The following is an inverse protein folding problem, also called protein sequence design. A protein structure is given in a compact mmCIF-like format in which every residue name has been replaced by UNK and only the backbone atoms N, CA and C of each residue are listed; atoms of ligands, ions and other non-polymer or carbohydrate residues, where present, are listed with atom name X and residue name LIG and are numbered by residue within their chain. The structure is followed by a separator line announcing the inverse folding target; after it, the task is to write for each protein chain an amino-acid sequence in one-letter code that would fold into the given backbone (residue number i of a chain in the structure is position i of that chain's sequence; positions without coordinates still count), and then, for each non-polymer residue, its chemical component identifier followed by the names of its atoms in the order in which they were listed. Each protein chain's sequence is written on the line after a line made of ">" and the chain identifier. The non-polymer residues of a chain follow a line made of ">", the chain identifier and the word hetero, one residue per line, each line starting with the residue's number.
data_IF_276719645222
#
_entry.id   IF_276719645222
#
_cell.length_a   1.000
_cell.length_b   1.000
_cell.length_c   1.000
_cell.angle_alpha   90.00
_cell.angle_beta   90.00
_cell.angle_gamma   90.00
#
_symmetry.space_group_name_H-M   'P 1'
#
loop_
_entity.id
_entity.type
_entity.pdbx_description
1 polymer ?
#
# COMPACT_ATOMS: atom_id res chain seq x y z
N UNK A 1 -8.33 -12.94 -11.47
CA UNK A 1 -7.66 -10.83 -11.62
C UNK A 1 -6.25 -10.61 -12.01
N UNK A 2 -5.91 -11.81 -12.89
CA UNK A 2 -4.41 -11.91 -13.15
C UNK A 2 -3.82 -10.65 -13.41
N UNK A 3 -5.04 -9.82 -14.84
CA UNK A 3 -4.16 -9.01 -15.33
C UNK A 3 -4.24 -7.81 -14.34
N UNK A 4 -4.52 -8.05 -13.02
CA UNK A 4 -4.46 -6.99 -12.10
C UNK A 4 -3.18 -6.41 -11.17
N UNK A 5 -2.17 -7.49 -12.01
CA UNK A 5 -0.90 -7.25 -11.29
C UNK A 5 0.10 -5.97 -12.08
N UNK A 6 -0.82 -5.71 -13.23
CA UNK A 6 -0.38 -4.50 -14.19
C UNK A 6 -1.28 -3.33 -13.33
N UNK A 7 -2.46 -3.90 -13.47
CA UNK A 7 -3.15 -2.29 -13.29
C UNK A 7 -3.31 -2.10 -11.74
N UNK A 8 -2.84 -2.84 -11.30
CA UNK A 8 -2.74 -2.50 -9.59
C UNK A 8 -1.47 -1.84 -8.92
N UNK A 9 -0.57 -1.43 -10.63
CA UNK A 9 0.53 -0.31 -9.81
C UNK A 9 -0.15 0.83 -10.37
N UNK A 10 0.45 1.67 -9.23
CA UNK A 10 -0.34 3.09 -9.31
C UNK A 10 -1.75 3.12 -8.71
N UNK A 11 -2.47 1.97 -8.35
CA UNK A 11 -3.77 2.19 -7.95
C UNK A 11 -4.10 3.12 -6.80
N UNK A 12 -5.03 4.29 -7.25
CA UNK A 12 -5.10 4.99 -5.92
C UNK A 12 -6.11 4.72 -5.03
N UNK A 13 -6.29 5.37 -3.57
CA UNK A 13 -7.54 5.00 -2.91
C UNK A 13 -7.45 6.45 -2.01
N UNK A 14 -8.88 6.67 -1.57
CA UNK A 14 -9.32 7.51 -1.02
C UNK A 14 -9.83 7.46 0.17
N UNK A 15 -9.43 6.24 0.72
CA UNK A 15 -10.42 4.99 1.75
C UNK A 15 -8.71 4.54 2.61
N UNK A 16 -8.97 4.59 3.97
CA UNK A 16 -7.42 3.77 4.35
C UNK A 16 -8.16 2.58 4.68
N UNK A 17 -9.13 2.52 5.12
CA UNK A 17 -9.78 1.03 5.34
C UNK A 17 -9.86 0.62 4.29
N UNK A 18 -9.96 0.87 2.85
CA UNK A 18 -10.07 -0.13 1.34
C UNK A 18 -8.50 -0.09 0.94
N UNK A 19 -7.63 0.95 1.49
CA UNK A 19 -6.03 0.55 1.08
C UNK A 19 -5.92 -0.05 1.72
N UNK A 20 -6.22 -0.34 3.23
CA UNK A 20 -5.58 -1.34 4.51
C UNK A 20 -5.66 -2.90 4.03
N UNK A 21 -7.22 -2.79 3.74
CA UNK A 21 -7.45 -4.25 3.36
C UNK A 21 -6.78 -4.49 2.09
N UNK A 22 -6.67 -3.43 1.51
CA UNK A 22 -5.84 -4.00 -0.35
C UNK A 22 -4.91 -4.24 0.33
N UNK A 23 -4.18 -3.86 0.86
CA UNK A 23 -2.66 -3.80 1.02
C UNK A 23 -2.41 -5.59 1.84
N UNK A 24 -3.12 -5.65 3.20
CA UNK A 24 -3.35 -6.75 3.34
C UNK A 24 -3.54 -8.07 3.23
N UNK A 25 -4.02 -7.92 1.54
CA UNK A 25 -4.17 -9.17 1.14
C UNK A 25 -3.17 -9.18 0.06
N UNK A 26 -2.81 -8.11 -0.45
CA UNK A 26 -0.73 -8.51 -0.61
C UNK A 26 0.15 -9.02 -0.13
N UNK A 27 0.72 -8.24 1.06
CA UNK A 27 1.57 -8.26 2.13
C UNK A 27 1.61 -10.35 2.58
N UNK A 28 2.62 -10.54 2.34
CA UNK A 28 3.62 -11.73 2.60
C UNK A 28 4.00 -11.69 3.98
N UNK A 29 4.36 -12.75 4.23
CA UNK A 29 5.51 -13.39 5.48
C UNK A 29 6.63 -12.51 4.95
N UNK A 30 7.47 -11.75 6.11
CA UNK A 30 8.13 -11.02 5.82
C UNK A 30 8.39 -9.50 5.16
N UNK A 31 6.94 -9.11 5.01
CA UNK A 31 6.42 -7.90 4.80
C UNK A 31 6.02 -7.23 6.05
N UNK A 32 6.42 -5.76 5.85
CA UNK A 32 6.47 -4.66 6.89
C UNK A 32 5.81 -3.45 6.65
N UNK A 33 5.17 -2.83 7.42
CA UNK A 33 4.93 -1.70 7.59
C UNK A 33 5.85 -0.23 8.40
N UNK A 34 6.20 0.98 7.68
CA UNK A 34 6.39 1.91 8.75
C UNK A 34 5.41 3.50 9.06
N UNK A 35 5.21 3.72 9.75
CA UNK A 35 4.58 5.24 9.88
C UNK A 35 5.46 6.24 10.32
N UNK A 36 5.60 7.50 8.80
CA UNK A 36 5.87 8.35 9.08
C UNK A 36 5.92 9.81 9.05
N UNK A 37 4.94 10.84 9.95
CA UNK A 37 4.95 12.19 9.63
C UNK A 37 3.26 11.76 9.40
N UNK A 38 2.95 11.07 9.77
CA UNK A 38 1.25 10.85 9.25
C UNK A 38 0.93 10.03 7.74
N UNK A 39 1.97 9.33 7.40
CA UNK A 39 1.96 8.44 6.21
C UNK A 39 2.89 7.12 6.42
N UNK A 40 1.74 6.17 6.33
CA UNK A 40 1.91 4.62 6.11
C UNK A 40 2.33 4.35 5.44
N UNK A 41 4.02 3.58 4.88
CA UNK A 41 4.63 3.13 4.17
C UNK A 41 4.65 1.83 4.28
N UNK A 42 4.18 1.09 3.37
CA UNK A 42 3.86 -0.87 2.90
C UNK A 42 5.33 -1.37 2.29
N UNK A 43 6.37 -1.73 3.01
CA UNK A 43 7.31 -2.05 2.19
C UNK A 43 7.62 -3.87 2.18
N UNK A 44 7.63 -4.54 1.18
CA UNK A 44 8.21 -5.96 0.84
C UNK A 44 9.43 -6.28 1.79
N UNK A 45 9.13 -7.67 1.94
CA UNK A 45 10.92 -8.25 2.81
C UNK A 45 11.99 -8.36 2.34
N UNK A 46 12.11 -7.56 1.30
CA UNK A 46 13.31 -7.00 0.28
C UNK A 46 13.29 -5.31 0.66
N UNK A 47 13.01 -4.93 1.41
CA UNK A 47 12.72 -3.36 1.65
C UNK A 47 11.67 -2.46 0.61
N UNK A 48 11.61 -3.05 -0.71
CA UNK A 48 10.73 -2.02 -1.67
C UNK A 48 9.60 -1.73 -1.33
N UNK A 49 9.51 -0.15 -1.00
CA UNK A 49 7.85 -0.18 -1.36
C UNK A 49 7.21 -0.19 -2.01
N UNK A 50 5.81 -1.13 -1.42
CA UNK A 50 5.04 -1.27 -2.52
C UNK A 50 3.64 -0.18 -2.68
N UNK A 51 3.35 0.56 -1.39
CA UNK A 51 2.43 1.25 -1.28
C UNK A 51 2.94 2.59 0.02
N UNK A 52 1.86 3.67 -0.29
CA UNK A 52 1.64 4.47 1.14
C UNK A 52 0.62 4.91 0.96
N UNK A 53 0.30 4.97 2.07
CA UNK A 53 -1.33 5.92 2.34
C UNK A 53 -0.60 7.05 3.00
N UNK A 54 -1.21 8.76 2.46
CA UNK A 54 -1.19 9.97 2.72
C UNK A 54 -2.14 9.95 4.13
N UNK A 55 -2.18 10.08 5.97
CA UNK A 55 -3.73 10.31 6.39
C UNK A 55 -3.78 11.64 6.35
N UNK A 56 -2.73 12.75 6.14
CA UNK A 56 -3.04 14.06 5.90
C UNK A 56 -4.01 14.16 4.92
N UNK A 57 -3.74 14.28 3.46
CA UNK A 57 -4.50 14.23 2.47
C UNK A 57 -5.99 13.32 2.30
N UNK A 58 -5.74 11.92 2.94
CA UNK A 58 -6.74 10.76 2.91
C UNK A 58 -6.40 10.10 1.73
N UNK A 59 -5.38 9.56 1.37
CA UNK A 59 -4.84 9.42 -0.29
C UNK A 59 -4.11 8.09 0.16
N UNK A 60 -4.30 7.43 -0.95
CA UNK A 60 -2.97 6.11 -1.41
C UNK A 60 -3.06 5.95 -2.12
N UNK A 61 -1.94 5.26 -2.44
CA UNK A 61 -1.24 4.87 -3.76
C UNK A 61 -0.37 3.77 -3.79
N UNK A 62 -0.13 2.58 -4.73
CA UNK A 62 0.36 1.76 -4.91
C UNK A 62 1.38 1.89 -5.85
N UNK A 63 2.46 0.94 -6.12
CA UNK A 63 3.50 1.13 -6.80
C UNK A 63 4.04 -0.18 -7.36
#
# INVERSE_FOLDING_TARGET
>A
MTALDFNDRGRAFVSFDEFNNYMNERLEEGDYTKEKDGITYYYNSGGCLIGKYDNNEGFGITY
#
